data_IF_150834588200
#
_entry.id   IF_150834588200
#
_cell.length_a   1.000
_cell.length_b   1.000
_cell.length_c   1.000
_cell.angle_alpha   90.00
_cell.angle_beta   90.00
_cell.angle_gamma   90.00
#
_symmetry.space_group_name_H-M   'P 1'
#
loop_
_entity.id
_entity.type
_entity.pdbx_description
1 polymer ?
#
# COMPACT_ATOMS: atom_id res chain seq x y z
N UNK A 1 0.34 14.99 26.25
CA UNK A 1 -0.75 14.16 25.00
C UNK A 1 -2.40 14.82 24.76
N UNK A 2 -2.44 15.57 24.04
CA UNK A 2 -3.71 16.08 23.89
C UNK A 2 -4.82 15.06 23.39
N UNK A 3 -6.05 14.75 23.99
CA UNK A 3 -7.04 14.48 23.38
C UNK A 3 -7.86 15.11 22.80
N UNK A 4 -7.59 14.63 20.79
CA UNK A 4 -9.11 15.68 20.14
C UNK A 4 -10.40 14.20 19.88
N UNK A 5 -11.17 15.27 20.72
CA UNK A 5 -12.29 14.29 20.86
C UNK A 5 -13.75 15.36 19.60
N UNK A 6 -14.42 14.48 18.53
CA UNK A 6 -15.21 15.22 17.92
C UNK A 6 -16.61 14.29 18.16
N UNK A 7 -17.51 14.49 17.01
CA UNK A 7 -18.73 13.46 16.67
C UNK A 7 -18.95 11.86 16.55
N UNK A 8 -17.45 11.80 16.04
CA UNK A 8 -16.68 10.26 15.32
C UNK A 8 -15.69 10.04 16.24
N UNK A 9 -15.22 10.54 17.61
CA UNK A 9 -15.17 10.15 18.53
C UNK A 9 -13.65 10.58 19.39
N UNK A 10 -12.79 9.56 20.09
CA UNK A 10 -11.16 10.94 20.60
C UNK A 10 -10.09 10.01 19.81
N UNK A 11 -9.17 11.27 19.14
CA UNK A 11 -8.25 10.62 18.40
C UNK A 11 -6.93 10.31 19.36
N UNK A 12 -6.73 8.97 20.29
CA UNK A 12 -5.28 9.19 20.87
C UNK A 12 -4.72 8.10 20.19
N UNK A 13 -5.10 7.31 19.19
CA UNK A 13 -4.10 6.55 18.74
C UNK A 13 -4.40 6.20 17.20
N UNK A 14 -4.38 6.67 16.37
CA UNK A 14 -4.87 6.71 14.82
C UNK A 14 -3.48 7.24 14.27
N UNK A 15 -2.46 6.50 14.33
CA UNK A 15 -1.28 6.55 13.92
C UNK A 15 -0.77 6.44 12.24
N UNK A 16 -0.56 7.57 11.75
CA UNK A 16 -0.37 6.86 9.87
C UNK A 16 0.56 6.11 10.00
N UNK A 17 0.28 5.57 8.65
CA UNK A 17 1.26 4.04 7.87
C UNK A 17 2.18 4.35 8.30
N UNK A 18 3.84 3.86 8.63
CA UNK A 18 4.96 3.52 8.37
C UNK A 18 5.27 3.26 7.04
N UNK A 19 5.72 3.94 6.05
CA UNK A 19 6.88 3.86 4.78
C UNK A 19 8.00 3.73 4.55
N UNK A 20 8.41 2.76 4.27
CA UNK A 20 10.07 2.39 4.30
C UNK A 20 10.78 2.53 3.35
N UNK A 21 9.75 2.76 1.85
CA UNK A 21 10.09 2.16 0.51
C UNK A 21 10.76 3.57 0.35
N UNK A 22 10.63 4.77 0.22
CA UNK A 22 11.94 5.57 -0.35
C UNK A 22 13.11 5.44 0.55
N UNK A 23 13.20 4.66 1.37
CA UNK A 23 14.68 4.54 2.02
C UNK A 23 15.52 3.13 1.68
N UNK A 24 14.94 2.09 1.06
CA UNK A 24 15.29 0.95 0.69
C UNK A 24 16.41 0.64 0.30
N UNK A 25 17.01 2.08 -1.04
CA UNK A 25 18.24 1.81 -1.10
C UNK A 25 19.46 2.05 -0.15
N UNK A 26 19.24 3.22 0.68
CA UNK A 26 19.95 3.71 1.81
C UNK A 26 20.13 2.51 3.02
N UNK A 27 18.86 1.23 3.10
CA UNK A 27 18.90 0.77 4.50
C UNK A 27 19.85 -0.09 3.54
N UNK A 28 19.77 -0.86 2.41
CA UNK A 28 20.65 -1.53 1.65
C UNK A 28 21.67 -1.71 1.73
N UNK A 29 22.12 -0.40 1.60
CA UNK A 29 23.85 -0.04 1.51
C UNK A 29 24.16 0.14 3.20
N UNK A 30 22.93 0.16 4.24
CA UNK A 30 24.08 -0.13 5.64
C UNK A 30 23.73 -1.64 5.87
N UNK A 31 23.58 -2.35 5.06
CA UNK A 31 24.26 -3.88 5.68
C UNK A 31 22.30 -4.36 5.94
N UNK A 32 21.26 -3.75 5.66
CA UNK A 32 19.65 -4.20 6.30
C UNK A 32 19.10 -5.71 5.13
N UNK A 33 19.54 -7.11 5.73
CA UNK A 33 19.50 -7.97 5.08
C UNK A 33 18.02 -8.30 4.70
N UNK A 34 17.03 -7.71 5.72
CA UNK A 34 15.24 -7.87 6.01
C UNK A 34 14.96 -6.94 6.08
N UNK A 35 13.33 -6.87 5.36
CA UNK A 35 12.20 -6.29 5.64
C UNK A 35 11.28 -6.45 6.04
N UNK A 36 10.23 -6.08 7.14
CA UNK A 36 9.05 -7.07 7.07
C UNK A 36 8.36 -5.69 6.74
N UNK A 37 7.14 -6.25 5.96
CA UNK A 37 5.95 -5.44 6.29
C UNK A 37 5.20 -5.81 6.71
N UNK A 38 3.97 -4.81 7.33
CA UNK A 38 3.27 -5.65 8.53
C UNK A 38 1.78 -4.77 7.89
N UNK A 39 0.67 -5.68 8.11
CA UNK A 39 -0.82 -4.64 7.35
C UNK A 39 -1.60 -5.66 8.54
N UNK A 40 -2.47 -5.12 9.34
CA UNK A 40 -3.43 -5.43 10.43
C UNK A 40 -4.87 -5.46 9.18
N UNK A 41 -5.68 -6.14 9.50
CA UNK A 41 -6.91 -6.14 8.36
C UNK A 41 -6.84 -5.76 7.01
N UNK A 42 -5.90 -5.64 6.63
CA UNK A 42 -5.31 -5.32 5.21
C UNK A 42 -5.97 -6.54 3.87
N UNK A 43 -6.69 -6.34 3.00
CA UNK A 43 -6.88 -6.94 2.00
C UNK A 43 -5.49 -7.80 1.31
N UNK A 44 -6.04 -9.18 0.77
CA UNK A 44 -5.06 -9.91 -0.05
C UNK A 44 -4.55 -8.92 -1.25
N UNK A 45 -5.04 -8.03 -1.48
CA UNK A 45 -5.25 -6.91 -2.58
C UNK A 45 -3.57 -6.00 -2.23
N UNK A 46 -4.07 -5.44 -0.59
CA UNK A 46 -2.89 -5.08 -0.47
C UNK A 46 -1.61 -5.47 0.19
N UNK A 47 -1.57 -6.64 0.62
CA UNK A 47 -0.50 -7.48 0.72
C UNK A 47 -0.14 -7.63 -0.66
N UNK A 48 -0.57 -8.25 -1.50
CA UNK A 48 0.07 -8.46 -2.84
C UNK A 48 0.90 -7.37 -3.53
N UNK A 49 0.23 -6.65 -3.58
CA UNK A 49 0.40 -5.18 -3.83
C UNK A 49 1.67 -4.21 -3.50
N UNK A 50 1.93 -4.34 -2.16
CA UNK A 50 2.55 -3.45 -0.93
C UNK A 50 3.89 -5.04 -1.57
N UNK A 51 3.37 -5.85 -1.40
CA UNK A 51 4.89 -6.92 -1.48
C UNK A 51 5.51 -7.19 -2.72
N UNK A 52 5.17 -6.74 -4.16
CA UNK A 52 5.41 -6.63 -5.24
C UNK A 52 6.34 -4.83 -5.38
N UNK A 53 5.88 -4.26 -4.90
CA UNK A 53 6.39 -2.49 -4.71
C UNK A 53 7.64 -2.37 -3.91
N UNK A 54 8.07 -3.37 -2.80
CA UNK A 54 8.83 -3.88 -1.97
C UNK A 54 9.97 -4.79 -2.54
N UNK A 55 9.79 -5.30 -3.00
CA UNK A 55 10.44 -6.30 -4.29
C UNK A 55 10.89 -5.74 -5.35
N UNK A 56 10.46 -4.79 -5.90
CA UNK A 56 11.00 -4.13 -7.29
C UNK A 56 11.74 -3.03 -6.75
N UNK A 57 11.74 -2.28 -5.56
CA UNK A 57 12.39 -1.21 -4.81
C UNK A 57 13.60 -2.04 -4.52
N UNK A 58 13.68 -3.68 -3.49
CA UNK A 58 15.21 -4.45 -3.27
C UNK A 58 15.71 -4.64 -4.53
N UNK A 59 15.21 -5.01 -5.51
CA UNK A 59 15.66 -5.62 -6.71
C UNK A 59 16.46 -4.60 -7.39
N UNK A 60 15.93 -3.18 -7.28
CA UNK A 60 16.21 -2.11 -8.10
C UNK A 60 17.68 -1.59 -7.39
N UNK A 61 17.62 -1.33 -5.99
CA UNK A 61 18.43 -1.05 -5.10
C UNK A 61 19.62 -2.17 -5.03
N UNK A 62 19.17 -3.33 -5.00
CA UNK A 62 20.67 -4.47 -5.45
C UNK A 62 21.13 -4.53 -6.67
N UNK A 63 21.13 -3.58 -7.64
CA UNK A 63 21.38 -3.78 -9.19
C UNK A 63 22.04 -2.60 -9.06
N UNK A 64 21.90 -1.25 -8.13
CA UNK A 64 22.72 -0.72 -8.12
C UNK A 64 21.81 0.96 -9.00
N UNK A 65 20.64 0.40 -9.35
CA UNK A 65 19.68 1.43 -10.08
C UNK A 65 19.20 2.75 -9.31
N UNK A 66 18.64 3.52 -10.26
CA UNK A 66 17.81 4.81 -9.01
C UNK A 66 16.66 4.30 -8.37
N UNK A 67 16.20 4.97 -7.54
CA UNK A 67 14.79 4.59 -7.12
C UNK A 67 13.57 5.22 -7.66
N UNK A 68 13.00 4.13 -8.16
CA UNK A 68 11.94 4.54 -9.20
C UNK A 68 10.60 5.52 -8.59
N UNK A 69 10.49 6.62 -8.14
CA UNK A 69 9.25 7.26 -7.56
C UNK A 69 7.83 6.99 -7.91
N UNK A 70 7.91 6.41 -9.02
CA UNK A 70 6.32 5.84 -9.14
C UNK A 70 5.74 4.41 -8.47
N UNK A 71 6.91 3.93 -7.40
CA UNK A 71 6.39 2.83 -6.54
C UNK A 71 6.01 3.47 -5.42
N UNK A 72 6.09 5.12 -5.21
CA UNK A 72 5.34 5.47 -4.48
C UNK A 72 4.02 5.98 -4.53
N UNK A 73 3.79 6.54 -5.79
CA UNK A 73 2.15 6.46 -6.38
C UNK A 73 1.26 5.46 -6.35
N UNK A 74 1.70 4.53 -6.63
CA UNK A 74 1.24 2.62 -6.41
C UNK A 74 0.78 3.06 -4.86
N UNK A 75 1.77 2.95 -4.15
CA UNK A 75 1.30 2.73 -2.41
C UNK A 75 0.06 3.76 -2.00
N UNK A 76 0.14 5.14 -2.42
CA UNK A 76 -0.44 5.76 -2.51
C UNK A 76 -2.39 5.50 -2.64
N UNK A 77 -2.54 4.70 -3.79
CA UNK A 77 -3.45 4.07 -4.20
C UNK A 77 -3.89 3.09 -3.31
N UNK A 78 -3.09 2.33 -2.46
CA UNK A 78 -3.20 1.64 -1.84
C UNK A 78 -4.51 2.14 -0.28
N UNK A 79 -5.41 1.31 0.18
CA UNK A 79 -5.72 1.87 1.54
C UNK A 79 -5.20 2.02 2.59
N UNK A 80 -4.88 3.52 2.82
CA UNK A 80 -3.97 3.80 3.89
C UNK A 80 -4.51 4.95 4.53
N UNK A 81 -4.34 5.48 6.02
CA UNK A 81 -4.71 6.25 6.76
C UNK A 81 -3.30 7.42 6.65
N UNK A 82 -3.10 7.93 5.71
CA UNK A 82 -2.08 8.61 5.64
C UNK A 82 -0.40 8.34 6.28
N UNK A 83 0.67 8.19 5.40
CA UNK A 83 1.73 7.90 5.46
C UNK A 83 2.79 8.66 6.51
N UNK A 84 4.10 8.30 7.17
CA UNK A 84 5.12 8.96 7.90
C UNK A 84 6.36 8.26 7.32
N UNK A 85 7.33 8.50 7.75
CA UNK A 85 8.44 8.22 7.65
C UNK A 85 9.02 7.50 9.26
N UNK A 86 7.95 8.44 9.66
CA UNK A 86 8.69 7.81 11.45
C UNK A 86 10.11 8.75 11.68
N UNK A 87 10.82 7.71 12.07
CA UNK A 87 11.97 8.13 12.72
C UNK A 87 13.20 7.47 11.41
N UNK A 88 12.99 6.83 10.36
CA UNK A 88 13.70 6.73 8.96
C UNK A 88 14.56 8.14 8.69
N UNK A 89 14.32 9.45 8.94
CA UNK A 89 14.58 10.59 8.29
C UNK A 89 14.58 11.27 9.87
N UNK A 90 16.11 11.84 9.93
CA UNK A 90 15.83 12.71 11.48
C UNK A 90 15.16 14.12 11.15
N UNK A 91 14.59 14.72 12.00
CA UNK A 91 13.33 16.13 12.11
C UNK A 91 12.87 15.92 10.47
N UNK A 92 11.58 15.26 11.06
CA UNK A 92 10.15 15.63 10.13
C UNK A 92 9.51 16.19 10.97
N UNK A 93 8.91 17.30 10.50
CA UNK A 93 8.13 18.09 10.95
C UNK A 93 6.57 18.31 10.96
N UNK A 94 6.10 17.10 10.70
CA UNK A 94 4.92 16.71 10.39
C UNK A 94 4.51 15.60 11.35
N UNK A 95 2.94 16.00 11.62
CA UNK A 95 2.27 15.46 12.64
C UNK A 95 2.35 13.82 12.03
N UNK A 96 2.70 12.82 13.62
CA UNK A 96 2.50 11.53 13.08
C UNK A 96 1.25 11.04 13.35
N UNK A 97 0.14 11.68 13.32
CA UNK A 97 -1.44 11.24 13.72
C UNK A 97 -2.27 11.98 12.59
N UNK A 98 -3.23 10.83 12.00
CA UNK A 98 -4.19 11.25 10.91
C UNK A 98 -5.53 11.76 11.90
N UNK A 99 -5.58 13.03 12.30
CA UNK A 99 -6.86 13.29 12.97
C UNK A 99 -8.15 14.16 12.38
N UNK A 100 -7.88 13.65 10.58
CA UNK A 100 -9.23 13.92 9.86
C UNK A 100 -10.02 12.66 9.66
N UNK A 101 -9.54 11.60 9.53
CA UNK A 101 -10.45 10.10 9.55
C UNK A 101 -9.51 9.01 9.92
N UNK A 102 -10.51 8.26 10.82
CA UNK A 102 -10.46 7.08 11.66
C UNK A 102 -10.03 5.29 11.41
N UNK A 103 -10.44 5.63 9.68
CA UNK A 103 -10.03 5.04 8.71
C UNK A 103 -9.32 5.03 8.16
N UNK A 104 -8.67 3.46 7.03
CA UNK A 104 -8.14 3.45 5.58
C UNK A 104 -8.86 3.81 4.80
N UNK A 105 -8.18 4.96 3.73
CA UNK A 105 -9.06 5.67 2.76
C UNK A 105 -8.02 4.97 1.48
N UNK A 106 -9.04 4.22 0.43
CA UNK A 106 -8.08 4.11 -0.67
C UNK A 106 -9.72 5.04 -2.08
N UNK A 107 -9.00 6.21 -2.56
CA UNK A 107 -9.70 7.09 -3.54
C UNK A 107 -9.14 6.96 -5.07
N UNK A 108 -8.62 6.23 -5.25
CA UNK A 108 -7.72 5.26 -6.51
C UNK A 108 -8.24 3.92 -7.41
N UNK A 109 -8.12 3.27 -6.50
CA UNK A 109 -8.51 2.03 -6.73
C UNK A 109 -9.41 0.89 -5.48
N UNK A 110 -10.39 0.39 -6.22
CA UNK A 110 -11.42 -0.69 -5.64
C UNK A 110 -11.09 -2.15 -6.06
N UNK A 111 -10.42 -3.32 -5.22
CA UNK A 111 -10.60 -4.55 -5.14
C UNK A 111 -11.89 -5.10 -5.53
N UNK A 112 -12.29 -5.20 -6.22
CA UNK A 112 -13.41 -5.66 -7.01
C UNK A 112 -13.80 -7.11 -7.04
N UNK A 113 -12.81 -8.27 -7.63
CA UNK A 113 -12.95 -9.55 -7.29
C UNK A 113 -11.99 -10.09 -7.31
N UNK A 114 -11.77 -11.67 -7.52
CA UNK A 114 -10.64 -12.90 -7.48
C UNK A 114 -10.94 -13.83 -8.79
N UNK A 115 -10.41 -14.19 -9.49
CA UNK A 115 -10.72 -15.22 -10.86
C UNK A 115 -10.61 -16.52 -9.72
N UNK A 116 -11.86 -17.59 -9.74
CA UNK A 116 -11.97 -18.71 -9.16
C UNK A 116 -11.45 -19.82 -9.73
N UNK A 117 -11.23 -18.87 -10.41
CA UNK A 117 -9.67 -20.57 -11.68
C UNK A 117 -11.20 -21.18 -12.59
N UNK A 118 -12.35 -20.98 -12.92
CA UNK A 118 -13.37 -21.57 -13.43
C UNK A 118 -13.25 -20.63 -14.91
N UNK A 119 -13.38 -21.92 -16.18
CA UNK A 119 -13.21 -21.01 -17.35
C UNK A 119 -14.41 -21.82 -18.22
N UNK A 120 -14.82 -20.67 -19.09
CA UNK A 120 -16.20 -20.86 -20.01
C UNK A 120 -15.41 -20.46 -21.37
N UNK A 121 -15.23 -20.78 -21.70
CA UNK A 121 -14.29 -20.88 -23.20
C UNK A 121 -13.33 -19.61 -23.23
N UNK A 122 -13.29 -18.52 -23.62
CA UNK A 122 -12.46 -17.11 -23.43
C UNK A 122 -12.87 -16.50 -22.06
N UNK A 123 -13.73 -16.82 -21.75
CA UNK A 123 -14.47 -15.98 -20.17
C UNK A 123 -13.74 -16.84 -19.00
N UNK A 124 -13.68 -16.01 -18.08
CA UNK A 124 -13.21 -16.38 -16.65
C UNK A 124 -14.19 -15.69 -15.72
N UNK A 125 -14.63 -16.80 -14.35
CA UNK A 125 -15.31 -16.92 -13.51
C UNK A 125 -14.75 -15.75 -12.43
N UNK A 126 -15.28 -14.60 -12.29
CA UNK A 126 -14.51 -13.86 -10.96
C UNK A 126 -16.05 -14.15 -9.62
N UNK A 127 -15.45 -14.55 -9.16
CA UNK A 127 -16.07 -14.14 -7.49
C UNK A 127 -16.24 -12.74 -6.97
N UNK A 128 -16.93 -12.20 -7.75
CA UNK A 128 -17.18 -10.69 -7.50
C UNK A 128 -17.31 -10.00 -6.04
N UNK A 129 -16.27 -9.30 -5.61
CA UNK A 129 -16.47 -8.89 -3.98
C UNK A 129 -17.10 -6.99 -3.88
N UNK A 130 -16.86 -6.15 -4.84
CA UNK A 130 -17.33 -4.91 -4.81
C UNK A 130 -17.84 -4.73 -6.26
N UNK A 131 -18.44 -3.73 -6.63
CA UNK A 131 -19.31 -3.43 -8.13
C UNK A 131 -18.51 -3.09 -8.89
N UNK A 132 -18.43 -3.38 -10.60
CA UNK A 132 -17.77 -2.53 -11.34
C UNK A 132 -18.72 -3.25 -12.76
N UNK A 133 -19.03 -2.54 -13.42
CA UNK A 133 -20.11 -2.57 -14.73
C UNK A 133 -18.70 -2.62 -16.15
N UNK A 134 -19.68 -2.58 -17.13
CA UNK A 134 -18.76 -2.42 -19.00
C UNK A 134 -19.07 -1.11 -19.13
N UNK A 135 -17.68 -1.00 -18.94
CA UNK A 135 -16.86 0.68 -19.31
C UNK A 135 -16.11 1.00 -18.33
N UNK A 136 -15.86 0.16 -17.28
CA UNK A 136 -15.01 0.23 -15.79
C UNK A 136 -13.10 -0.10 -16.64
N UNK A 137 -12.35 0.90 -16.09
CA UNK A 137 -10.86 0.18 -16.16
C UNK A 137 -10.86 -0.72 -15.14
N UNK A 138 -10.35 -2.03 -15.63
CA UNK A 138 -10.34 -2.79 -14.85
C UNK A 138 -8.60 -3.41 -14.73
N UNK A 139 -7.90 -3.04 -13.92
CA UNK A 139 -6.39 -3.53 -13.73
C UNK A 139 -6.49 -5.83 -13.15
N UNK A 140 -5.42 -6.11 -14.21
CA UNK A 140 -5.30 -7.41 -13.53
C UNK A 140 -4.14 -7.73 -13.08
N UNK A 141 -4.06 -7.99 -11.69
CA UNK A 141 -3.28 -8.25 -10.75
C UNK A 141 -2.88 -10.33 -11.05
N UNK A 142 -1.60 -10.33 -11.63
CA UNK A 142 -0.84 -11.87 -11.15
C UNK A 142 0.44 -11.58 -10.77
N UNK A 143 0.73 -13.01 -9.77
CA UNK A 143 1.95 -12.97 -8.94
C UNK A 143 3.19 -12.90 -9.88
N UNK A 144 3.14 -12.78 -11.54
CA UNK A 144 4.33 -12.42 -11.91
C UNK A 144 4.65 -11.10 -12.21
N UNK A 145 3.57 -10.55 -12.91
CA UNK A 145 2.83 -8.96 -13.51
C UNK A 145 1.55 -8.82 -13.03
N UNK A 146 1.85 -7.08 -13.57
CA UNK A 146 0.57 -6.41 -13.42
C UNK A 146 0.24 -6.84 -15.72
N UNK A 147 -1.01 -6.49 -15.52
CA UNK A 147 -1.82 -6.37 -17.11
C UNK A 147 -2.94 -5.57 -17.14
#
# INVERSE_FOLDING_TARGET
MTAFEDEHGTYIMNSKDLRAIAHVERLTKMGVHSLKIEGRTKSFYYCARTAQVYRKAIDDAAAGKPFDTSLLETLEGLAHRGYTEGFLRRHTHDDYQNYEYGYSVSDRQQFVGEFTGERKGDLAAVAVKNKFSVGDSLELMTPARQH
#
